data_IF_354146449449
#
_entry.id   IF_354146449449
#
_cell.length_a   1.000
_cell.length_b   1.000
_cell.length_c   1.000
_cell.angle_alpha   90.00
_cell.angle_beta   90.00
_cell.angle_gamma   90.00
#
_symmetry.space_group_name_H-M   'P 1'
#
loop_
_entity.id
_entity.type
_entity.pdbx_description
1 polymer ?
#
# COMPACT_ATOMS: atom_id res chain seq x y z
N UNK A 1 17.84 -16.30 -9.58
CA UNK A 1 16.36 -16.39 -10.50
C UNK A 1 15.55 -14.90 -10.05
N UNK A 2 15.98 -13.93 -10.82
CA UNK A 2 14.79 -12.79 -10.24
C UNK A 2 13.75 -12.70 -11.25
N UNK A 3 12.33 -13.39 -10.76
CA UNK A 3 11.49 -13.18 -11.65
C UNK A 3 10.86 -11.69 -11.93
N UNK A 4 10.28 -11.09 -12.64
CA UNK A 4 10.01 -10.12 -13.34
C UNK A 4 8.43 -10.14 -13.12
N UNK A 5 7.57 -9.86 -12.39
CA UNK A 5 6.42 -9.45 -12.14
C UNK A 5 5.71 -8.58 -13.11
N UNK A 6 5.73 -8.31 -14.52
CA UNK A 6 5.24 -7.82 -15.55
C UNK A 6 3.39 -7.76 -15.49
N UNK A 7 2.54 -6.24 -14.69
CA UNK A 7 1.51 -6.06 -15.22
C UNK A 7 1.36 -5.93 -16.52
N UNK A 8 0.39 -6.58 -17.20
CA UNK A 8 -0.34 -5.83 -18.61
C UNK A 8 -1.36 -5.81 -18.31
N UNK A 9 -2.32 -4.35 -18.37
CA UNK A 9 -3.52 -4.45 -18.44
C UNK A 9 -3.96 -4.17 -19.90
N UNK A 10 -4.30 -5.23 -20.56
CA UNK A 10 -4.53 -4.84 -22.11
C UNK A 10 -6.65 -4.07 -21.78
N UNK A 11 -7.09 -2.91 -22.18
CA UNK A 11 -8.20 -2.80 -22.47
C UNK A 11 -8.77 -3.08 -23.59
N UNK A 12 -9.63 -4.28 -23.55
CA UNK A 12 -10.07 -4.17 -25.12
C UNK A 12 -11.92 -4.11 -24.72
N UNK A 13 -12.95 -3.92 -25.07
CA UNK A 13 -14.35 -3.20 -24.98
C UNK A 13 -14.72 -4.37 -24.48
N UNK A 14 -15.71 -4.56 -23.41
CA UNK A 14 -16.81 -5.38 -23.16
C UNK A 14 -16.32 -6.46 -22.29
N UNK A 15 -16.24 -6.19 -20.75
CA UNK A 15 -15.86 -7.17 -19.98
C UNK A 15 -14.31 -7.32 -19.23
N UNK A 16 -14.29 -7.02 -18.42
CA UNK A 16 -12.64 -6.62 -17.84
C UNK A 16 -12.87 -7.68 -17.04
N UNK A 17 -12.63 -8.97 -17.06
CA UNK A 17 -11.83 -9.35 -15.58
C UNK A 17 -10.82 -10.12 -16.28
N UNK A 18 -9.77 -9.56 -15.04
CA UNK A 18 -8.12 -9.70 -15.19
C UNK A 18 -8.30 -10.40 -13.80
N UNK A 19 -7.20 -11.29 -13.79
CA UNK A 19 -6.90 -12.48 -12.84
C UNK A 19 -5.51 -12.87 -12.97
N UNK A 20 -4.00 -12.47 -12.73
CA UNK A 20 -3.48 -13.27 -12.71
C UNK A 20 -2.69 -13.91 -11.31
N UNK A 21 -2.68 -15.11 -11.66
CA UNK A 21 -2.92 -16.16 -10.71
C UNK A 21 -1.54 -16.89 -10.38
N UNK A 22 -0.70 -16.76 -9.16
CA UNK A 22 0.52 -17.66 -9.08
C UNK A 22 0.32 -18.70 -7.73
N UNK A 23 0.44 -20.08 -8.38
CA UNK A 23 -0.85 -20.83 -8.43
C UNK A 23 -0.50 -21.90 -6.76
N UNK A 24 -0.65 -21.27 -5.64
CA UNK A 24 -0.90 -21.66 -4.39
C UNK A 24 -1.76 -21.78 -3.55
N UNK A 25 -2.66 -21.33 -3.77
CA UNK A 25 -4.13 -21.68 -3.19
C UNK A 25 -5.10 -20.88 -4.43
N UNK A 26 -6.10 -21.48 -4.95
CA UNK A 26 -7.08 -21.52 -6.13
C UNK A 26 -8.35 -21.03 -5.33
N UNK A 27 -8.01 -19.51 -5.39
CA UNK A 27 -9.34 -18.69 -4.81
C UNK A 27 -10.10 -19.07 -6.08
N UNK A 28 -11.50 -19.38 -5.49
CA UNK A 28 -12.66 -19.22 -6.91
C UNK A 28 -13.04 -17.87 -7.16
N UNK A 29 -12.49 -17.57 -7.60
CA UNK A 29 -13.09 -15.89 -7.69
C UNK A 29 -14.19 -16.26 -8.79
N UNK A 30 -14.80 -16.96 -8.98
CA UNK A 30 -16.33 -17.16 -9.28
C UNK A 30 -17.24 -16.50 -8.40
N UNK A 31 -17.11 -17.71 -7.68
CA UNK A 31 -17.97 -17.77 -6.61
C UNK A 31 -17.94 -16.00 -5.75
N UNK A 32 -16.70 -16.38 -5.34
CA UNK A 32 -16.26 -13.91 -4.56
C UNK A 32 -16.92 -13.31 -5.41
N UNK A 33 -16.64 -13.18 -6.82
CA UNK A 33 -17.29 -12.27 -7.65
C UNK A 33 -18.88 -12.51 -7.46
N UNK A 34 -19.61 -13.43 -7.82
CA UNK A 34 -21.08 -13.26 -7.15
C UNK A 34 -21.67 -13.22 -6.37
N UNK A 35 -20.93 -13.07 -5.27
CA UNK A 35 -21.13 -12.53 -3.73
C UNK A 35 -21.22 -11.02 -3.61
N UNK A 36 -19.74 -10.32 -4.31
CA UNK A 36 -19.61 -9.05 -4.65
C UNK A 36 -20.48 -8.37 -5.04
N UNK A 37 -20.92 -9.35 -6.21
CA UNK A 37 -22.40 -8.38 -7.01
C UNK A 37 -23.64 -8.41 -6.51
N UNK A 38 -23.81 -9.17 -5.67
CA UNK A 38 -24.88 -9.42 -4.66
C UNK A 38 -25.04 -8.53 -3.49
N UNK A 39 -23.69 -8.34 -3.23
CA UNK A 39 -23.13 -7.13 -2.36
C UNK A 39 -23.69 -5.74 -2.79
N UNK A 40 -23.04 -5.77 -3.79
CA UNK A 40 -23.50 -4.33 -4.62
C UNK A 40 -24.47 -4.30 -4.67
N UNK A 41 -26.10 -5.40 -5.22
CA UNK A 41 -26.99 -4.70 -5.51
C UNK A 41 -27.70 -4.31 -3.99
N UNK A 42 -27.55 -5.64 -2.77
CA UNK A 42 -27.99 -4.80 -1.60
C UNK A 42 -27.14 -3.51 -1.19
N UNK A 43 -26.44 -2.61 -1.30
CA UNK A 43 -25.62 -1.30 -1.27
C UNK A 43 -26.47 -0.95 -1.69
N UNK A 44 -26.75 -0.78 -3.44
CA UNK A 44 -27.73 -0.22 -4.65
C UNK A 44 -28.79 0.13 -3.72
N UNK A 45 -29.80 -1.11 -3.38
CA UNK A 45 -31.19 -0.62 -2.88
C UNK A 45 -30.95 0.10 -1.74
N UNK A 46 -30.03 -0.22 -0.77
CA UNK A 46 -30.12 0.22 0.50
C UNK A 46 -30.18 2.07 0.64
N UNK A 47 -28.66 2.09 -0.03
CA UNK A 47 -28.42 3.65 -0.64
C UNK A 47 -29.38 4.82 -1.65
N UNK A 48 -30.23 3.74 -2.63
CA UNK A 48 -30.96 4.65 -3.12
C UNK A 48 -32.23 4.79 -2.18
N UNK A 49 -32.87 4.02 -1.29
CA UNK A 49 -33.96 4.05 -0.39
C UNK A 49 -33.61 5.04 0.66
N UNK A 50 -32.52 5.39 0.84
CA UNK A 50 -32.26 6.05 2.30
C UNK A 50 -32.12 7.86 1.87
N UNK A 51 -31.18 7.52 0.58
CA UNK A 51 -30.48 9.10 0.16
C UNK A 51 -31.34 9.02 -1.44
N UNK A 52 -32.22 8.44 -1.74
CA UNK A 52 -33.06 9.27 -3.01
C UNK A 52 -32.48 9.97 -4.02
N UNK A 53 -32.50 10.98 -3.96
CA UNK A 53 -31.95 11.85 -5.68
C UNK A 53 -30.18 12.05 -4.95
N UNK A 54 -29.65 12.13 -3.81
CA UNK A 54 -28.34 11.96 -3.39
C UNK A 54 -27.49 10.88 -3.44
N UNK A 55 -28.14 9.36 -3.93
CA UNK A 55 -27.45 8.61 -4.40
C UNK A 55 -27.30 8.13 -5.95
N UNK A 56 -26.46 8.23 -6.29
CA UNK A 56 -26.27 8.04 -7.95
C UNK A 56 -26.41 6.46 -8.09
N UNK A 57 -27.89 5.95 -8.43
CA UNK A 57 -27.76 4.48 -8.68
C UNK A 57 -27.69 4.12 -10.12
N UNK A 58 -27.06 2.82 -10.11
CA UNK A 58 -26.48 2.07 -11.57
C UNK A 58 -28.35 1.49 -12.53
N UNK A 59 -28.12 2.50 -13.81
CA UNK A 59 -29.11 1.91 -14.40
C UNK A 59 -28.49 1.22 -15.31
N UNK A 60 -29.64 0.63 -16.01
CA UNK A 60 -29.25 -0.38 -16.89
C UNK A 60 -28.08 0.49 -18.11
N UNK A 61 -28.34 1.29 -18.32
CA UNK A 61 -27.42 2.36 -19.18
C UNK A 61 -26.50 3.41 -18.84
N UNK A 62 -26.28 3.44 -17.50
CA UNK A 62 -25.49 4.43 -16.77
C UNK A 62 -24.57 3.43 -15.35
N UNK A 63 -23.18 4.25 -16.03
CA UNK A 63 -22.28 3.70 -15.34
C UNK A 63 -22.53 4.38 -13.88
N UNK A 64 -23.40 4.29 -12.98
CA UNK A 64 -23.65 4.62 -11.45
C UNK A 64 -23.70 3.24 -10.60
N UNK A 65 -24.23 3.66 -9.28
CA UNK A 65 -24.22 2.21 -8.27
C UNK A 65 -22.74 1.87 -7.80
N UNK A 66 -22.56 1.51 -6.76
CA UNK A 66 -21.93 0.40 -6.37
C UNK A 66 -21.10 -0.37 -7.15
N UNK A 67 -20.20 -0.16 -7.27
CA UNK A 67 -19.42 -0.93 -8.15
C UNK A 67 -17.96 -1.80 -7.55
N UNK A 68 -17.21 -2.84 -7.55
CA UNK A 68 -16.70 -3.54 -6.89
C UNK A 68 -15.52 -4.23 -7.56
N UNK A 69 -14.21 -4.13 -6.66
CA UNK A 69 -13.26 -4.73 -7.04
C UNK A 69 -12.42 -6.02 -5.74
N UNK A 70 -11.51 -6.68 -6.19
CA UNK A 70 -11.09 -7.75 -5.44
C UNK A 70 -9.57 -7.24 -5.69
N UNK A 71 -9.10 -6.87 -4.26
CA UNK A 71 -7.43 -6.54 -4.61
C UNK A 71 -6.85 -7.86 -3.73
N UNK A 72 -6.11 -8.40 -4.08
CA UNK A 72 -5.00 -9.57 -3.34
C UNK A 72 -4.64 -8.73 -2.39
N UNK A 73 -4.74 -9.28 -1.10
CA UNK A 73 -4.27 -8.74 -0.08
C UNK A 73 -4.70 -7.48 1.11
N UNK A 74 -5.57 -6.75 -0.11
CA UNK A 74 -6.40 -5.69 0.45
C UNK A 74 -7.78 -6.29 0.69
N UNK A 75 -8.41 -7.58 0.23
CA UNK A 75 -9.65 -7.65 0.40
C UNK A 75 -11.07 -6.82 -0.53
N UNK A 76 -11.78 -7.38 -0.55
CA UNK A 76 -13.32 -6.23 -1.73
C UNK A 76 -13.04 -4.85 -0.86
N UNK A 77 -13.32 -4.10 -1.97
CA UNK A 77 -13.19 -3.04 -2.24
C UNK A 77 -14.48 -2.43 -3.22
N UNK A 78 -15.75 -1.49 -2.46
CA UNK A 78 -16.72 -0.81 -3.09
C UNK A 78 -16.72 -0.13 -3.00
N UNK A 79 -16.80 0.80 -4.55
CA UNK A 79 -16.39 2.27 -5.27
C UNK A 79 -18.40 2.72 -5.33
N UNK A 80 -18.54 3.92 -4.31
CA UNK A 80 -20.02 4.61 -4.54
C UNK A 80 -19.70 5.98 -4.57
N UNK A 81 -20.94 6.15 -5.52
CA UNK A 81 -20.82 8.11 -5.96
C UNK A 81 -22.06 8.18 -5.12
N UNK A 82 -21.52 9.60 -4.52
CA UNK A 82 -22.70 10.75 -3.87
C UNK A 82 -22.44 11.78 -4.15
N UNK A 83 -24.13 12.44 -4.25
CA UNK A 83 -24.25 13.74 -4.54
C UNK A 83 -24.57 15.24 -3.64
N UNK A 84 -23.26 14.57 -2.39
CA UNK A 84 -23.23 15.45 -1.44
C UNK A 84 -21.68 15.31 -1.25
N UNK A 85 -20.68 16.62 -0.58
CA UNK A 85 -19.59 16.77 -0.52
C UNK A 85 -19.23 15.79 0.73
N UNK A 86 -18.51 14.38 1.19
CA UNK A 86 -18.00 13.65 2.01
C UNK A 86 -17.03 13.80 3.07
N UNK A 87 -16.36 14.71 2.91
CA UNK A 87 -15.61 15.38 3.62
C UNK A 87 -15.69 17.25 3.77
N UNK A 88 -15.20 17.47 5.08
CA UNK A 88 -15.50 19.47 5.28
C UNK A 88 -14.30 20.02 4.55
N UNK A 89 -14.71 20.72 3.59
CA UNK A 89 -13.21 21.13 2.67
C UNK A 89 -13.02 22.51 3.66
N UNK A 90 -12.09 22.44 3.96
CA UNK A 90 -11.40 23.62 4.61
C UNK A 90 -10.97 23.67 3.37
N UNK A 91 -11.53 25.26 3.01
CA UNK A 91 -11.59 25.64 2.12
C UNK A 91 -10.26 27.62 2.29
N UNK A 92 -8.67 26.89 2.85
CA UNK A 92 -8.28 27.88 2.94
C UNK A 92 -8.39 28.12 1.31
N UNK A 93 -8.91 28.89 1.22
CA UNK A 93 -8.73 30.13 0.03
C UNK A 93 -6.76 31.11 0.26
N UNK A 94 -6.37 30.33 -0.33
CA UNK A 94 -4.47 30.87 -0.08
C UNK A 94 -4.68 31.64 -1.49
N UNK A 95 -5.44 32.57 -1.23
CA UNK A 95 -4.77 33.83 -2.67
C UNK A 95 -3.52 34.24 -2.11
N UNK A 96 -2.45 32.97 -2.84
CA UNK A 96 -1.14 32.98 -3.01
C UNK A 96 -1.24 34.36 -4.23
N UNK A 97 -1.38 35.86 -4.44
CA UNK A 97 -0.91 36.85 -5.30
C UNK A 97 0.63 36.47 -5.59
N UNK A 98 1.01 35.42 -6.11
CA UNK A 98 2.35 34.84 -6.86
C UNK A 98 2.31 36.10 -7.59
N UNK A 99 3.30 37.41 -7.08
CA UNK A 99 4.13 38.16 -8.05
C UNK A 99 4.59 37.11 -9.19
N UNK A 100 3.96 37.58 -10.49
CA UNK A 100 4.63 36.61 -11.54
C UNK A 100 5.76 37.17 -12.38
N UNK A 101 6.74 36.49 -11.79
CA UNK A 101 7.62 36.84 -13.09
C UNK A 101 7.42 36.94 -14.33
N UNK A 102 8.35 38.57 -14.61
CA UNK A 102 7.75 38.55 -15.60
C UNK A 102 8.23 37.66 -17.21
N UNK A 103 9.37 36.92 -16.88
CA UNK A 103 9.70 35.28 -17.90
C UNK A 103 8.34 34.94 -18.08
N UNK A 104 7.27 34.60 -16.98
CA UNK A 104 5.99 33.52 -17.19
C UNK A 104 4.87 34.71 -17.61
N UNK A 105 5.42 35.95 -17.77
CA UNK A 105 4.50 36.78 -18.67
C UNK A 105 4.28 36.92 -19.85
N UNK A 106 5.82 36.92 -20.46
CA UNK A 106 5.74 36.91 -21.45
C UNK A 106 5.98 35.46 -22.28
N UNK A 107 6.66 33.99 -21.52
CA UNK A 107 6.16 33.04 -22.01
C UNK A 107 4.65 32.45 -22.31
N UNK A 108 3.96 33.44 -21.79
CA UNK A 108 2.37 33.21 -21.60
C UNK A 108 1.89 33.90 -22.73
N UNK A 109 2.30 35.15 -23.35
CA UNK A 109 2.09 36.03 -24.31
C UNK A 109 2.27 34.93 -25.90
N UNK A 110 2.86 34.11 -25.80
CA UNK A 110 3.88 34.14 -26.97
C UNK A 110 3.35 32.52 -27.54
N UNK A 111 2.55 31.96 -26.12
CA UNK A 111 2.24 30.80 -26.69
C UNK A 111 0.57 30.81 -27.03
N UNK A 112 -0.44 31.81 -27.22
CA UNK A 112 -1.86 32.13 -27.43
C UNK A 112 -2.38 30.94 -26.53
N UNK A 113 -1.91 30.87 -25.11
CA UNK A 113 -2.38 30.13 -24.62
C UNK A 113 -3.89 31.17 -23.67
N UNK A 114 -4.78 31.64 -24.23
CA UNK A 114 -6.26 32.12 -23.71
C UNK A 114 -5.86 31.58 -22.52
N UNK A 115 -6.13 32.72 -21.40
CA UNK A 115 -6.41 32.76 -20.33
C UNK A 115 -7.33 31.30 -19.94
N UNK A 116 -6.76 30.59 -18.83
CA UNK A 116 -7.83 30.12 -17.91
C UNK A 116 -8.10 31.10 -17.17
N UNK A 117 -9.18 32.31 -17.72
CA UNK A 117 -9.64 33.16 -16.49
C UNK A 117 -9.54 32.49 -14.98
N UNK A 118 -8.88 32.72 -14.14
CA UNK A 118 -8.55 32.09 -12.73
C UNK A 118 -10.32 32.05 -12.28
N UNK A 119 -10.56 31.08 -12.77
CA UNK A 119 -12.00 30.66 -12.57
C UNK A 119 -12.00 30.51 -11.09
N UNK A 120 -12.68 31.99 -10.42
CA UNK A 120 -12.76 32.07 -9.33
C UNK A 120 -14.28 31.54 -9.83
N UNK A 121 -13.76 30.33 -8.40
CA UNK A 121 -15.29 29.55 -8.15
C UNK A 121 -16.29 30.30 -7.86
N UNK A 122 -17.11 31.15 -8.00
CA UNK A 122 -17.78 31.51 -7.50
C UNK A 122 -18.77 30.20 -7.34
N UNK A 123 -18.90 30.06 -5.92
CA UNK A 123 -19.58 28.66 -5.29
C UNK A 123 -20.46 28.91 -4.97
N UNK A 124 -21.67 28.42 -6.20
CA UNK A 124 -23.08 29.08 -6.16
C UNK A 124 -23.37 28.33 -4.31
N UNK A 125 -24.55 28.74 -4.26
CA UNK A 125 -25.43 27.75 -3.01
C UNK A 125 -25.15 26.50 -3.50
N UNK A 126 -23.97 25.68 -3.63
CA UNK A 126 -24.27 24.41 -3.98
C UNK A 126 -23.71 23.79 -2.29
N UNK A 127 -24.45 22.66 -2.20
CA UNK A 127 -24.88 22.21 -1.04
C UNK A 127 -23.98 21.46 -0.37
N UNK A 128 -24.07 22.80 0.90
CA UNK A 128 -23.08 23.07 2.05
C UNK A 128 -22.43 21.31 2.39
N UNK A 129 -21.40 20.97 2.81
CA UNK A 129 -21.19 19.60 3.68
C UNK A 129 -22.39 19.72 5.16
N UNK A 130 -22.88 18.37 4.44
CA UNK A 130 -23.94 17.90 5.74
C UNK A 130 -23.41 16.85 7.01
N UNK A 131 -23.07 17.22 7.83
CA UNK A 131 -22.23 16.08 9.17
C UNK A 131 -23.61 15.13 8.84
N UNK A 132 -24.98 15.29 9.10
CA UNK A 132 -25.36 14.36 9.15
C UNK A 132 -25.63 13.42 8.11
N UNK A 133 -26.06 13.62 6.66
CA UNK A 133 -26.24 13.02 6.10
C UNK A 133 -24.58 12.06 5.59
N UNK A 134 -23.54 12.06 5.95
CA UNK A 134 -21.89 11.90 5.84
C UNK A 134 -22.35 10.93 7.45
N UNK A 135 -22.66 11.34 8.02
CA UNK A 135 -22.85 10.37 9.72
C UNK A 135 -23.83 9.25 9.32
N UNK A 136 -24.79 9.45 8.70
CA UNK A 136 -25.81 8.36 8.41
C UNK A 136 -25.21 7.81 7.38
N UNK A 137 -24.55 8.07 6.35
CA UNK A 137 -23.86 6.99 5.37
C UNK A 137 -23.00 6.44 6.21
N UNK A 138 -22.00 6.67 6.81
CA UNK A 138 -21.22 6.00 7.50
C UNK A 138 -21.95 5.02 8.39
N UNK A 139 -22.52 4.85 8.79
CA UNK A 139 -23.77 4.12 9.78
C UNK A 139 -24.31 3.10 9.18
N UNK A 140 -24.85 3.54 7.64
CA UNK A 140 -25.13 2.20 6.88
C UNK A 140 -24.33 1.03 6.36
N UNK A 141 -23.21 1.78 5.66
CA UNK A 141 -22.11 1.24 5.20
C UNK A 141 -21.62 0.42 6.35
N UNK A 142 -21.73 0.68 7.78
CA UNK A 142 -21.36 0.01 8.34
C UNK A 142 -22.13 -1.08 8.84
N UNK A 143 -23.26 -1.08 8.71
CA UNK A 143 -24.41 -1.91 9.17
C UNK A 143 -24.49 -2.88 7.79
N UNK A 144 -24.35 -2.64 6.53
CA UNK A 144 -24.62 -3.58 5.97
C UNK A 144 -22.69 -4.49 5.51
N UNK A 145 -22.24 -4.03 6.23
CA UNK A 145 -21.23 -5.05 6.34
C UNK A 145 -21.17 -5.35 7.41
N UNK A 146 -21.33 -5.41 8.49
CA UNK A 146 -21.68 -5.97 9.75
C UNK A 146 -22.71 -7.27 9.50
N UNK A 147 -23.34 -6.97 8.62
CA UNK A 147 -24.79 -7.88 8.44
C UNK A 147 -24.47 -8.65 7.05
N UNK A 148 -24.00 -8.98 6.13
CA UNK A 148 -23.51 -8.99 5.17
C UNK A 148 -22.04 -9.64 4.36
N UNK A 149 -20.77 -8.76 5.13
CA UNK A 149 -19.80 -8.72 4.62
C UNK A 149 -19.15 -10.37 5.25
N UNK A 150 -19.91 -11.06 6.37
CA UNK A 150 -19.30 -12.12 6.50
C UNK A 150 -20.35 -13.47 5.72
N UNK A 151 -20.75 -12.96 4.85
CA UNK A 151 -21.26 -13.54 3.66
C UNK A 151 -20.24 -13.89 2.07
N UNK A 152 -19.38 -12.59 2.27
CA UNK A 152 -18.69 -12.91 1.15
C UNK A 152 -17.42 -14.33 1.18
N UNK A 153 -17.96 -15.12 0.93
CA UNK A 153 -17.06 -16.32 0.39
C UNK A 153 -15.44 -16.12 0.32
N UNK A 154 -14.33 -17.04 0.93
CA UNK A 154 -13.30 -17.18 0.59
C UNK A 154 -12.50 -16.05 1.45
N UNK A 155 -12.69 -14.46 1.77
CA UNK A 155 -12.33 -14.09 2.54
C UNK A 155 -11.64 -14.44 3.56
N UNK A 156 -10.64 -14.15 3.98
CA UNK A 156 -9.58 -14.42 4.64
C UNK A 156 -10.06 -13.89 5.91
N UNK A 157 -9.83 -14.42 7.33
CA UNK A 157 -9.92 -13.88 8.69
C UNK A 157 -9.19 -12.33 8.78
N UNK A 158 -7.83 -11.64 8.48
CA UNK A 158 -7.58 -10.66 8.35
C UNK A 158 -7.94 -9.85 7.00
N UNK A 159 -8.31 -10.65 5.94
CA UNK A 159 -9.16 -9.42 5.17
C UNK A 159 -9.87 -8.55 5.51
N UNK A 160 -9.66 -6.99 4.81
CA UNK A 160 -10.43 -5.99 4.86
C UNK A 160 -11.49 -6.03 3.99
N UNK A 161 -12.50 -5.27 4.24
CA UNK A 161 -13.79 -4.68 3.63
C UNK A 161 -13.67 -3.15 3.31
N UNK A 162 -13.48 -2.38 2.59
CA UNK A 162 -13.22 -1.14 2.19
C UNK A 162 -14.54 -0.68 1.31
N UNK A 163 -14.97 0.75 1.52
CA UNK A 163 -15.60 1.41 1.01
C UNK A 163 -14.81 2.89 0.53
N UNK A 164 -14.61 3.54 -1.18
CA UNK A 164 -14.42 3.98 -1.36
C UNK A 164 -15.39 5.18 -1.66
N UNK A 165 -15.79 6.16 -1.02
CA UNK A 165 -17.78 7.03 -1.81
C UNK A 165 -16.41 8.39 -2.04
N UNK A 166 -17.10 8.64 -3.07
CA UNK A 166 -16.53 9.90 -3.88
C UNK A 166 -17.98 11.06 -3.87
N UNK A 167 -17.73 11.94 -3.07
CA UNK A 167 -19.02 13.07 -2.74
C UNK A 167 -18.40 14.41 -4.11
N UNK A 168 -19.65 14.58 -4.42
CA UNK A 168 -20.10 15.55 -5.42
C UNK A 168 -20.80 16.84 -5.13
N UNK A 169 -20.56 18.10 -5.29
CA UNK A 169 -21.43 19.37 -4.84
C UNK A 169 -22.39 19.02 -5.86
N UNK A 170 -22.46 18.67 -7.09
CA UNK A 170 -22.94 19.38 -8.51
C UNK A 170 -23.37 17.59 -9.11
N UNK A 171 -24.93 18.69 -9.30
CA UNK A 171 -25.99 17.45 -10.38
C UNK A 171 -25.96 17.20 -11.81
N UNK A 172 -24.72 17.72 -12.33
CA UNK A 172 -24.26 17.70 -13.59
C UNK A 172 -23.08 17.09 -14.07
N UNK A 173 -22.52 16.23 -13.14
CA UNK A 173 -21.38 15.15 -14.08
C UNK A 173 -21.89 14.06 -14.53
N UNK A 174 -21.54 14.49 -15.77
CA UNK A 174 -21.96 13.45 -16.69
C UNK A 174 -20.79 12.41 -16.37
N UNK A 175 -20.85 11.43 -15.81
CA UNK A 175 -19.78 10.26 -15.43
C UNK A 175 -19.30 9.20 -16.75
N UNK A 176 -19.06 9.38 -18.21
CA UNK A 176 -19.11 9.40 -19.08
C UNK A 176 -17.43 8.78 -18.93
N UNK A 177 -16.88 10.26 -18.65
CA UNK A 177 -15.50 10.63 -19.13
C UNK A 177 -14.68 10.38 -17.82
N UNK A 178 -15.00 9.84 -16.65
CA UNK A 178 -14.11 10.08 -15.35
C UNK A 178 -13.40 8.51 -15.14
N UNK A 179 -13.51 7.35 -15.43
CA UNK A 179 -13.31 5.82 -14.70
C UNK A 179 -11.78 5.80 -15.26
N UNK A 180 -11.34 6.75 -16.44
CA UNK A 180 -9.77 7.17 -16.19
C UNK A 180 -8.86 7.52 -15.24
N UNK A 181 -9.84 8.21 -14.74
CA UNK A 181 -9.66 9.32 -13.15
C UNK A 181 -9.90 8.96 -12.10
N UNK A 182 -10.74 7.69 -11.98
CA UNK A 182 -10.74 6.80 -10.38
C UNK A 182 -9.81 5.93 -10.59
N UNK A 183 -9.14 5.71 -11.50
CA UNK A 183 -8.20 4.68 -11.34
C UNK A 183 -6.43 5.16 -11.05
N UNK A 184 -7.07 6.58 -11.01
CA UNK A 184 -5.17 7.36 -11.15
C UNK A 184 -5.62 7.38 -9.43
N UNK A 185 -6.70 7.91 -8.74
CA UNK A 185 -6.93 7.91 -7.47
C UNK A 185 -6.62 6.59 -6.21
N UNK A 186 -7.26 5.45 -6.40
CA UNK A 186 -6.68 4.05 -6.79
C UNK A 186 -5.16 4.12 -6.34
N UNK A 187 -4.66 4.23 -7.54
CA UNK A 187 -3.41 4.45 -7.65
C UNK A 187 -2.55 5.58 -6.56
N UNK A 188 -3.29 6.85 -5.84
CA UNK A 188 -2.42 7.47 -5.33
C UNK A 188 -2.90 7.38 -4.20
N UNK A 189 -3.81 6.69 -3.69
CA UNK A 189 -4.15 6.32 -2.41
C UNK A 189 -3.64 5.51 -2.25
N UNK A 190 -3.44 3.98 -2.89
CA UNK A 190 -2.59 2.98 -3.37
C UNK A 190 -1.70 3.00 -3.11
N UNK A 191 -1.01 4.11 -4.11
CA UNK A 191 0.77 4.35 -3.55
C UNK A 191 0.67 5.09 -2.19
N UNK A 192 0.63 5.68 -1.47
CA UNK A 192 0.47 6.02 -0.24
C UNK A 192 0.39 5.09 0.85
N UNK A 193 -0.62 4.52 0.97
CA UNK A 193 -0.43 3.01 1.10
C UNK A 193 0.27 2.50 1.19
N UNK A 194 0.47 1.93 -0.14
CA UNK A 194 1.36 0.62 -0.50
C UNK A 194 2.97 1.39 -0.38
N UNK A 195 2.87 2.56 -0.20
CA UNK A 195 4.34 3.46 0.11
C UNK A 195 4.71 2.93 1.60
N UNK A 196 3.71 3.37 2.28
CA UNK A 196 4.37 3.00 3.42
C UNK A 196 4.05 0.94 4.32
N UNK A 197 3.45 0.93 3.35
CA UNK A 197 3.34 -0.54 3.78
C UNK A 197 4.75 -1.81 2.80
N UNK A 198 4.95 -1.22 1.95
CA UNK A 198 6.21 -1.39 1.05
C UNK A 198 7.67 -0.42 1.92
N UNK A 199 7.69 0.25 2.81
CA UNK A 199 8.85 0.98 3.67
C UNK A 199 9.08 -0.11 4.98
N UNK A 200 7.65 -0.27 5.37
CA UNK A 200 7.41 -1.46 6.41
C UNK A 200 8.14 -2.78 6.33
N UNK A 201 7.90 -3.34 4.97
CA UNK A 201 8.00 -4.63 4.49
C UNK A 201 9.34 -4.74 4.19
N UNK A 202 9.86 -3.47 3.41
CA UNK A 202 11.52 -3.27 3.20
C UNK A 202 12.41 -3.51 4.91
N UNK A 203 11.43 -2.65 5.48
CA UNK A 203 12.58 -2.77 6.77
C UNK A 203 12.25 -3.71 7.80
N UNK A 204 11.61 -4.91 7.53
CA UNK A 204 10.95 -6.12 7.52
C UNK A 204 12.08 -7.10 7.25
N UNK A 205 11.81 -7.01 5.72
CA UNK A 205 13.03 -7.94 4.95
C UNK A 205 14.99 -7.82 5.33
N UNK A 206 14.86 -6.41 5.41
CA UNK A 206 16.29 -5.76 5.97
C UNK A 206 16.80 -6.46 7.30
N UNK A 207 15.72 -6.40 8.40
CA UNK A 207 15.63 -7.08 9.36
C UNK A 207 15.90 -8.65 9.54
N UNK A 208 15.13 -9.07 8.43
CA UNK A 208 15.08 -10.66 8.75
C UNK A 208 16.52 -10.86 7.96
N UNK A 209 17.00 -9.94 6.77
CA UNK A 209 18.65 -10.45 6.20
C UNK A 209 19.39 -10.14 7.31
N UNK A 210 19.31 -9.15 8.53
CA UNK A 210 20.50 -9.12 9.61
C UNK A 210 20.07 -10.45 10.19
N UNK A 211 19.27 -10.74 10.75
CA UNK A 211 18.94 -12.29 11.27
C UNK A 211 19.26 -13.12 10.65
N UNK A 212 19.19 -13.65 9.57
CA UNK A 212 20.02 -14.35 8.58
C UNK A 212 21.42 -14.45 8.39
N UNK A 213 22.16 -13.08 8.97
CA UNK A 213 23.91 -12.94 8.91
C UNK A 213 24.23 -13.54 9.94
N UNK A 214 23.51 -13.05 10.99
CA UNK A 214 24.11 -13.25 12.76
C UNK A 214 23.99 -15.03 13.21
N UNK A 215 22.64 -15.33 11.74
CA UNK A 215 22.70 -17.05 12.53
C UNK A 215 23.64 -17.80 11.97
N UNK A 216 24.27 -17.04 10.64
CA UNK A 216 25.47 -17.54 9.70
C UNK A 216 26.71 -17.62 10.38
N UNK A 217 26.90 -15.96 10.93
CA UNK A 217 28.20 -15.68 11.80
C UNK A 217 28.33 -16.71 13.30
N UNK A 218 26.95 -17.01 14.28
CA UNK A 218 27.07 -17.86 14.78
C UNK A 218 27.32 -19.71 14.47
N UNK A 219 26.71 -20.22 13.24
CA UNK A 219 26.80 -20.79 12.59
C UNK A 219 29.08 -21.18 12.21
N UNK A 220 29.23 -19.98 11.90
CA UNK A 220 31.12 -19.78 11.71
C UNK A 220 31.93 -19.99 12.81
N UNK A 221 31.25 -19.36 14.07
CA UNK A 221 31.57 -19.56 15.04
C UNK A 221 31.75 -21.06 15.89
N UNK A 222 30.87 -21.74 15.76
CA UNK A 222 30.29 -23.56 16.19
C UNK A 222 31.54 -23.81 15.69
N UNK A 223 31.94 -23.42 14.36
CA UNK A 223 33.36 -24.37 13.35
C UNK A 223 34.12 -23.81 14.11
N UNK A 224 34.27 -22.30 14.38
CA UNK A 224 35.71 -22.02 15.29
C UNK A 224 35.60 -22.92 16.86
N UNK A 225 35.02 -23.15 17.14
CA UNK A 225 35.04 -23.74 18.46
C UNK A 225 35.71 -25.19 18.59
N UNK A 226 34.85 -26.13 17.59
CA UNK A 226 35.12 -27.19 16.98
C UNK A 226 37.01 -27.61 16.72
N UNK A 227 37.43 -26.40 15.54
CA UNK A 227 38.58 -26.51 15.57
C UNK A 227 39.75 -26.06 16.51
N UNK A 228 39.33 -25.01 17.45
CA UNK A 228 39.54 -24.63 18.70
C UNK A 228 40.01 -25.88 19.47
N UNK A 229 39.01 -26.69 19.79
CA UNK A 229 39.11 -28.40 21.05
C UNK A 229 39.83 -29.10 20.14
N UNK A 230 39.67 -29.42 18.76
CA UNK A 230 40.65 -29.72 18.13
C UNK A 230 42.56 -29.71 18.47
N UNK A 231 42.44 -28.59 18.20
CA UNK A 231 43.95 -27.79 18.03
C UNK A 231 44.61 -28.03 19.77
N UNK A 232 43.74 -27.78 20.88
CA UNK A 232 43.74 -27.87 22.57
C UNK A 232 44.45 -29.43 22.58
N UNK A 233 43.44 -30.47 22.10
CA UNK A 233 43.81 -31.31 22.14
C UNK A 233 45.30 -31.70 21.74
N UNK A 234 45.72 -31.64 20.42
CA UNK A 234 46.78 -31.62 19.81
C UNK A 234 47.83 -30.72 20.61
N UNK A 235 47.52 -29.87 20.92
CA UNK A 235 48.65 -29.76 22.07
C UNK A 235 48.77 -30.42 23.03
N UNK A 236 48.35 -30.42 23.82
CA UNK A 236 48.17 -31.66 25.09
C UNK A 236 48.59 -32.74 24.80
N UNK A 237 48.63 -33.48 23.94
CA UNK A 237 49.35 -34.52 23.00
C UNK A 237 50.92 -34.22 22.74
N UNK A 238 51.19 -32.97 22.30
CA UNK A 238 52.45 -32.66 21.95
C UNK A 238 52.92 -32.33 23.26
N UNK A 239 52.57 -31.91 24.66
CA UNK A 239 53.18 -31.57 25.49
C UNK A 239 53.34 -32.77 26.20
N UNK A 240 52.78 -33.98 25.92
CA UNK A 240 52.64 -35.24 26.72
C UNK A 240 54.20 -35.86 25.65
N UNK A 241 54.49 -35.51 24.70
CA UNK A 241 55.56 -35.85 23.90
C UNK A 241 56.95 -35.18 24.12
N UNK A 242 56.54 -34.15 24.33
CA UNK A 242 57.78 -33.09 24.60
C UNK A 242 57.93 -33.21 26.00
N UNK A 243 57.33 -34.04 27.05
CA UNK A 243 57.95 -34.26 28.16
C UNK A 243 58.50 -35.44 28.22
N UNK A 244 58.01 -36.56 27.78
CA UNK A 244 58.96 -37.47 27.41
C UNK A 244 60.13 -37.70 26.43
N UNK A 245 60.10 -36.62 25.74
CA UNK A 245 61.44 -36.57 24.87
C UNK A 245 62.63 -35.54 25.77
N UNK A 246 61.93 -34.44 26.27
CA UNK A 246 62.97 -33.89 27.75
C UNK A 246 63.45 -34.66 28.75
N UNK A 247 62.55 -35.84 29.15
CA UNK A 247 63.32 -36.63 29.86
C UNK A 247 64.47 -37.62 28.81
N UNK A 248 64.62 -37.90 28.05
CA UNK A 248 65.71 -38.34 27.26
C UNK A 248 66.62 -37.36 26.82
N UNK A 249 66.84 -36.34 26.39
CA UNK A 249 67.24 -35.29 26.16
C UNK A 249 67.88 -34.33 26.90
N UNK A 250 68.13 -34.90 28.57
CA UNK A 250 68.57 -33.76 29.54
C UNK A 250 70.12 -33.66 29.01
N UNK A 251 70.64 -33.66 27.96
CA UNK A 251 72.31 -33.56 27.61
C UNK A 251 72.75 -32.69 26.49
N UNK A 252 72.01 -31.97 25.45
CA UNK A 252 72.29 -31.31 24.78
C UNK A 252 71.00 -30.07 24.27
N UNK A 253 71.54 -28.73 25.14
CA UNK A 253 70.90 -27.54 25.00
C UNK A 253 71.95 -26.86 23.98
N UNK A 254 71.72 -26.05 23.09
CA UNK A 254 72.30 -25.10 23.02
C UNK A 254 72.02 -25.08 20.86
N UNK A 255 71.29 -24.41 20.41
CA UNK A 255 71.75 -23.44 19.17
C UNK A 255 69.77 -22.56 19.28
N UNK A 256 70.07 -21.28 18.02
CA UNK A 256 69.30 -21.07 17.36
C UNK A 256 67.80 -20.50 17.66
N UNK A 257 67.54 -19.39 18.12
CA UNK A 257 67.73 -17.82 17.56
C UNK A 257 67.01 -17.56 16.08
N UNK A 258 66.13 -16.33 15.75
CA UNK A 258 65.70 -15.83 14.89
C UNK A 258 64.67 -16.40 13.90
N UNK A 259 63.30 -15.55 14.05
CA UNK A 259 62.45 -15.17 12.99
C UNK A 259 61.81 -13.98 12.93
N UNK A 260 61.70 -13.40 12.08
CA UNK A 260 60.59 -11.96 12.19
C UNK A 260 59.23 -12.37 11.28
N UNK A 261 58.04 -12.19 12.01
CA UNK A 261 56.85 -11.85 11.30
C UNK A 261 56.81 -10.57 10.38
N UNK A 262 56.30 -11.17 8.79
CA UNK A 262 55.98 -10.52 7.29
C UNK A 262 54.70 -9.69 7.85
N UNK A 263 54.94 -8.56 6.86
CA UNK A 263 54.10 -7.42 6.74
C UNK A 263 52.40 -7.92 5.88
N UNK A 264 51.04 -7.84 6.46
CA UNK A 264 49.85 -8.04 5.87
C UNK A 264 49.63 -6.44 5.07
N UNK A 265 49.00 -6.96 3.99
CA UNK A 265 49.04 -5.66 2.75
C UNK A 265 47.19 -5.29 3.01
N UNK A 266 46.30 -4.53 2.92
CA UNK A 266 45.30 -4.05 3.04
C UNK A 266 44.71 -4.01 1.65
N UNK A 267 43.75 -4.61 1.47
CA UNK A 267 42.83 -4.59 0.33
C UNK A 267 41.47 -3.00 0.48
N UNK A 268 41.59 -2.11 -0.96
CA UNK A 268 40.35 -1.04 -0.31
C UNK A 268 39.45 -1.89 -1.22
N UNK A 269 37.94 -1.32 -1.07
CA UNK A 269 36.80 -1.67 -2.06
C UNK A 269 36.36 -0.74 -2.60
N UNK A 270 36.09 -0.64 -3.92
CA UNK A 270 35.11 0.84 -4.75
C UNK A 270 33.94 0.77 -4.46
N UNK A 271 33.26 1.77 -4.35
CA UNK A 271 32.05 2.42 -4.12
C UNK A 271 31.23 2.41 -5.60
N UNK A 272 30.26 2.15 -5.83
CA UNK A 272 29.34 1.79 -6.77
C UNK A 272 28.98 3.80 -6.94
N UNK A 273 28.51 3.51 -8.32
CA UNK A 273 28.01 5.25 -9.03
C UNK A 273 26.14 5.88 -8.43
N UNK A 274 25.76 6.68 -8.01
CA UNK A 274 24.15 6.98 -8.28
C UNK A 274 23.67 6.35 -9.01
N UNK A 275 22.08 6.20 -9.35
CA UNK A 275 21.30 6.28 -10.40
C UNK A 275 21.05 7.21 -10.43
N UNK A 276 20.17 7.81 -12.34
CA UNK A 276 19.76 8.93 -12.47
C UNK A 276 18.43 8.95 -12.43
N UNK A 277 18.67 10.39 -12.09
CA UNK A 277 17.28 10.83 -11.56
C UNK A 277 15.44 10.84 -12.71
N UNK A 278 14.34 10.62 -12.21
CA UNK A 278 13.23 10.24 -13.04
C UNK A 278 12.49 11.27 -13.54
N UNK A 279 12.42 11.26 -15.42
CA UNK A 279 12.07 12.33 -15.70
C UNK A 279 10.23 12.97 -15.41
N UNK A 280 10.25 14.07 -15.18
CA UNK A 280 9.24 14.59 -14.60
C UNK A 280 8.02 14.45 -15.82
N UNK A 281 6.17 14.16 -15.47
CA UNK A 281 5.65 14.26 -16.11
C UNK A 281 4.66 15.59 -16.12
N UNK A 282 3.79 15.67 -16.80
CA UNK A 282 3.29 17.21 -16.83
C UNK A 282 1.70 17.08 -16.36
N UNK A 283 1.73 17.92 -15.56
CA UNK A 283 0.61 18.52 -15.20
C UNK A 283 -0.41 18.90 -16.32
N UNK A 284 -1.79 19.36 -16.07
CA UNK A 284 -2.78 19.27 -15.05
C UNK A 284 -4.31 19.07 -15.73
N UNK A 285 -5.05 18.14 -15.63
CA UNK A 285 -5.94 18.39 -16.14
C UNK A 285 -7.07 19.27 -14.86
N UNK A 286 -7.33 20.26 -15.29
CA UNK A 286 -8.26 20.84 -14.09
C UNK A 286 -9.73 19.92 -13.49
N UNK A 287 -9.61 19.77 -12.93
CA UNK A 287 -10.46 18.60 -11.87
C UNK A 287 -11.30 19.48 -11.10
N UNK A 288 -13.45 19.39 -10.90
CA UNK A 288 -13.41 19.96 -10.09
C UNK A 288 -13.30 18.90 -8.59
N UNK A 289 -13.28 19.70 -7.48
CA UNK A 289 -12.54 19.52 -6.19
C UNK A 289 -14.15 18.09 -5.72
N UNK A 290 -13.22 16.62 -5.97
CA UNK A 290 -14.39 15.36 -5.40
C UNK A 290 -13.56 15.31 -4.01
N UNK A 291 -14.43 15.21 -3.18
CA UNK A 291 -14.20 15.12 -1.93
C UNK A 291 -14.31 12.98 -1.40
N UNK A 292 -13.06 12.61 -1.14
CA UNK A 292 -13.19 11.28 -1.04
C UNK A 292 -13.45 10.84 0.60
N UNK A 293 -14.61 10.10 0.95
CA UNK A 293 -14.29 8.89 1.86
C UNK A 293 -13.74 7.47 2.10
N UNK A 294 -13.33 7.01 3.14
CA UNK A 294 -12.64 5.87 2.91
C UNK A 294 -12.81 5.12 4.06
N UNK A 295 -13.52 3.92 4.13
CA UNK A 295 -13.68 3.10 4.98
C UNK A 295 -13.35 1.75 5.42
N UNK A 296 -12.72 1.15 6.41
CA UNK A 296 -12.03 0.38 5.96
C UNK A 296 -13.05 -0.66 7.44
N UNK A 297 -13.00 -2.03 7.27
CA UNK A 297 -13.65 -2.96 8.13
C UNK A 297 -12.66 -4.77 7.94
N UNK A 298 -12.10 -4.56 9.38
CA UNK A 298 -11.22 -5.73 9.03
C UNK A 298 -12.72 -7.46 9.08
N UNK A 299 -12.17 -7.93 8.49
CA UNK A 299 -13.17 -9.40 8.97
C UNK A 299 -13.49 -10.06 10.07
N UNK A 300 -12.50 -10.41 10.79
CA UNK A 300 -12.31 -10.61 11.99
C UNK A 300 -13.25 -9.64 13.32
N UNK A 301 -13.21 -8.21 12.65
CA UNK A 301 -13.97 -7.46 13.73
C UNK A 301 -15.57 -7.98 13.45
N UNK A 302 -16.39 -8.46 12.37
CA UNK A 302 -17.24 -8.59 11.99
C UNK A 302 -18.00 -9.85 12.57
N UNK A 303 -16.99 -11.18 12.69
CA UNK A 303 -17.35 -12.22 13.44
C UNK A 303 -17.81 -12.04 14.88
N UNK A 304 -19.16 -12.89 14.32
CA UNK A 304 -19.73 -12.35 16.58
C UNK A 304 -20.26 -11.28 16.60
N UNK A 305 -20.53 -10.63 15.57
CA UNK A 305 -21.33 -9.15 15.85
C UNK A 305 -22.97 -9.10 15.52
N UNK A 306 -23.09 -10.04 15.19
CA UNK A 306 -24.85 -10.06 14.76
C UNK A 306 -25.22 -9.18 15.40
N UNK A 307 -26.21 -8.02 14.90
CA UNK A 307 -27.07 -7.19 16.19
C UNK A 307 -26.00 -5.89 17.54
N UNK A 308 -24.39 -5.92 16.52
CA UNK A 308 -23.86 -5.43 17.84
C UNK A 308 -24.11 -3.47 17.06
N UNK A 309 -23.27 -3.17 18.53
CA UNK A 309 -23.47 -1.40 18.29
C UNK A 309 -22.31 -0.99 17.39
N UNK A 310 -23.32 -0.78 16.45
CA UNK A 310 -22.31 0.01 15.07
C UNK A 310 -21.43 1.03 15.15
N UNK A 311 -21.91 1.97 16.43
CA UNK A 311 -20.57 3.02 16.77
C UNK A 311 -19.58 2.27 17.05
N UNK A 312 -19.05 1.23 17.74
CA UNK A 312 -18.49 0.30 18.01
C UNK A 312 -17.53 0.19 16.95
N UNK A 313 -18.18 -0.48 16.00
CA UNK A 313 -17.48 -0.91 14.38
C UNK A 313 -17.19 0.45 13.44
N UNK A 314 -17.74 1.25 13.19
CA UNK A 314 -17.09 2.77 13.33
C UNK A 314 -15.90 3.31 14.03
N UNK A 315 -15.89 3.69 15.07
CA UNK A 315 -14.88 3.55 16.05
C UNK A 315 -13.68 2.73 15.50
N UNK A 316 -13.89 1.21 15.04
CA UNK A 316 -13.04 0.47 15.08
C UNK A 316 -12.34 0.44 13.35
N UNK A 317 -13.56 1.00 12.38
CA UNK A 317 -13.20 1.11 10.92
C UNK A 317 -11.89 2.22 11.08
N UNK A 318 -10.79 2.17 10.32
CA UNK A 318 -10.13 3.48 9.78
C UNK A 318 -10.66 4.49 8.83
N UNK A 319 -11.23 5.45 9.07
CA UNK A 319 -11.64 6.24 8.39
C UNK A 319 -11.23 7.62 7.88
N UNK A 320 -10.38 7.97 6.74
CA UNK A 320 -10.26 8.59 5.88
C UNK A 320 -10.64 9.38 5.18
N UNK A 321 -10.71 10.94 5.30
CA UNK A 321 -11.30 11.80 4.32
C UNK A 321 -10.01 12.42 3.63
N UNK A 322 -10.61 12.98 2.43
CA UNK A 322 -10.06 13.52 1.56
C UNK A 322 -10.65 14.57 0.80
#
# INVERSE_FOLDING_TARGET
MKFYMTFIVAVLGAGLVTGIVSAQDEINYTEMVEDLKVMCRIIDETMDEIFENDYVKGGFFRRGGCQHLYLKGYGPMFLLDVRFPVAEKEMKIVKTEKETNLWEKHEREIRHQDQPEEAVWVIGNDESYSKEKVDKLKEQLAYLVGEYGSRIGQLAFDDTISFVVFGHSDYTVDLETDFLVEMHVVEHVGADAMSHTREALSHAREALSHARETLHARETLEETEDKLQVAVEKMEELKEKIAEQASQDGDKEEEMKDLEPEKVKRFRIPIPPTPPTPPSLPHRLHRKPVTTLILTFKRSQLEGKKGADWAALLKAAEVVEY
#
